data_IF_314934067616
#
_entry.id   IF_314934067616
#
_cell.length_a   1.000
_cell.length_b   1.000
_cell.length_c   1.000
_cell.angle_alpha   90.00
_cell.angle_beta   90.00
_cell.angle_gamma   90.00
#
_symmetry.space_group_name_H-M   'P 1'
#
loop_
_entity.id
_entity.type
_entity.pdbx_description
1 polymer ?
#
# COMPACT_ATOMS: atom_id res chain seq x y z
N UNK A 1 -46.86 -32.94 12.93
CA UNK A 1 -45.51 -31.95 12.69
C UNK A 1 -45.44 -32.03 11.42
N UNK A 2 -45.10 -30.47 10.95
CA UNK A 2 -44.84 -30.43 8.92
C UNK A 2 -43.33 -29.72 9.23
N UNK A 3 -42.61 -30.45 8.83
CA UNK A 3 -40.86 -29.92 8.49
C UNK A 3 -41.56 -29.28 7.64
N UNK A 4 -41.42 -27.29 7.53
CA UNK A 4 -41.15 -26.58 6.71
C UNK A 4 -39.61 -26.62 6.47
N UNK A 5 -39.60 -27.37 5.25
CA UNK A 5 -38.45 -26.89 4.67
C UNK A 5 -38.41 -25.72 4.10
N UNK A 6 -37.87 -24.50 4.57
CA UNK A 6 -37.70 -23.60 3.46
C UNK A 6 -35.98 -23.54 3.05
N UNK A 7 -36.10 -23.72 1.86
CA UNK A 7 -35.05 -24.06 1.08
C UNK A 7 -33.72 -23.29 0.78
N UNK A 8 -34.63 -21.53 1.26
CA UNK A 8 -33.51 -20.69 1.13
C UNK A 8 -32.91 -20.46 1.95
N UNK A 9 -33.02 -20.76 3.26
CA UNK A 9 -32.36 -20.52 4.46
C UNK A 9 -30.93 -21.41 4.15
N UNK A 10 -31.04 -22.33 4.23
CA UNK A 10 -30.36 -23.35 4.05
C UNK A 10 -29.35 -23.32 3.10
N UNK A 11 -29.71 -22.61 1.43
CA UNK A 11 -29.17 -22.11 0.67
C UNK A 11 -28.21 -20.55 1.27
N UNK A 12 -28.38 -20.04 2.06
CA UNK A 12 -27.90 -19.09 2.46
C UNK A 12 -27.12 -19.26 3.43
N UNK A 13 -26.98 -20.56 4.44
CA UNK A 13 -26.18 -20.49 5.21
C UNK A 13 -24.45 -21.49 4.35
N UNK A 14 -25.06 -21.94 3.66
CA UNK A 14 -23.86 -22.93 3.05
C UNK A 14 -23.23 -21.77 2.00
N UNK A 15 -24.27 -20.44 1.18
CA UNK A 15 -23.11 -19.96 0.61
C UNK A 15 -22.43 -19.03 1.24
N UNK A 16 -22.87 -18.38 2.87
CA UNK A 16 -21.87 -17.88 3.19
C UNK A 16 -20.95 -18.54 3.95
N UNK A 17 -20.65 -20.29 4.24
CA UNK A 17 -19.85 -21.17 4.63
C UNK A 17 -18.63 -20.74 3.56
N UNK A 18 -19.74 -21.08 1.77
CA UNK A 18 -18.40 -20.89 0.65
C UNK A 18 -17.59 -20.06 0.41
N UNK A 19 -18.27 -18.43 0.87
CA UNK A 19 -17.65 -17.28 0.62
C UNK A 19 -16.56 -17.04 1.83
N UNK A 20 -16.71 -17.50 3.20
CA UNK A 20 -15.92 -17.43 3.56
C UNK A 20 -14.32 -18.58 3.61
N UNK A 21 -14.55 -19.88 3.42
CA UNK A 21 -13.89 -20.48 2.77
C UNK A 21 -12.89 -19.62 1.40
N UNK A 22 -13.76 -19.21 0.55
CA UNK A 22 -13.16 -19.16 -0.80
C UNK A 22 -12.46 -17.72 -0.17
N UNK A 23 -12.63 -16.88 0.54
CA UNK A 23 -12.02 -15.45 0.86
C UNK A 23 -10.63 -16.08 2.09
N UNK A 24 -10.70 -17.66 2.59
CA UNK A 24 -9.27 -18.16 3.37
C UNK A 24 -8.62 -18.28 2.22
N UNK A 25 -9.10 -19.35 1.08
CA UNK A 25 -7.91 -19.63 0.42
C UNK A 25 -7.65 -18.31 -0.87
N UNK A 26 -8.25 -17.66 -0.92
CA UNK A 26 -7.78 -15.84 -1.66
C UNK A 26 -6.46 -15.67 -0.72
N UNK A 27 -6.58 -15.60 0.57
CA UNK A 27 -5.27 -15.48 1.55
C UNK A 27 -4.05 -15.99 1.50
N UNK A 28 -5.21 -17.61 1.33
CA UNK A 28 -4.05 -18.75 1.44
C UNK A 28 -3.03 -18.37 -0.21
N UNK A 29 -3.77 -18.13 -1.10
CA UNK A 29 -2.83 -17.73 -2.65
C UNK A 29 -1.69 -17.11 -2.47
N UNK A 30 -2.31 -15.68 -2.07
CA UNK A 30 -1.71 -14.63 -1.79
C UNK A 30 -0.05 -15.03 -1.43
N UNK A 31 -0.72 -15.88 0.04
CA UNK A 31 0.51 -16.11 0.52
C UNK A 31 1.32 -17.14 0.10
N UNK A 32 0.88 -18.04 -0.02
CA UNK A 32 1.56 -19.28 -0.89
C UNK A 32 2.12 -18.72 -2.19
N UNK A 33 1.73 -17.38 -2.83
CA UNK A 33 2.94 -17.24 -3.86
C UNK A 33 3.61 -15.93 -3.70
N UNK A 34 4.11 -15.60 -2.05
CA UNK A 34 4.70 -14.64 -1.93
C UNK A 34 4.28 -13.19 -2.61
N UNK A 35 2.85 -13.14 -2.50
CA UNK A 35 2.36 -11.82 -2.81
C UNK A 35 1.75 -11.05 -2.20
N UNK A 36 1.68 -11.22 -1.13
CA UNK A 36 1.09 -10.85 0.03
C UNK A 36 1.63 -9.25 0.49
N UNK A 37 2.92 -9.11 0.35
CA UNK A 37 3.69 -8.08 0.64
C UNK A 37 3.49 -6.73 -0.40
N UNK A 38 2.85 -7.35 -1.60
CA UNK A 38 2.66 -6.50 -2.62
C UNK A 38 1.03 -5.53 -2.17
N UNK A 39 0.43 -5.97 -1.50
CA UNK A 39 -0.70 -5.39 -1.01
C UNK A 39 -1.05 -4.79 0.59
N UNK A 40 -0.01 -6.05 1.27
CA UNK A 40 -0.39 -5.10 2.66
C UNK A 40 1.00 -5.40 3.21
N UNK A 41 1.35 -4.53 3.83
CA UNK A 41 2.72 -4.27 5.32
C UNK A 41 3.22 -5.70 5.96
N UNK A 42 4.74 -5.71 5.94
CA UNK A 42 4.85 -7.46 6.14
C UNK A 42 4.28 -7.03 8.10
N UNK A 43 4.24 -6.14 8.36
CA UNK A 43 3.55 -6.32 10.23
C UNK A 43 2.05 -6.69 10.36
N UNK A 44 1.25 -5.95 9.25
CA UNK A 44 0.22 -6.84 9.13
C UNK A 44 -0.22 -8.66 9.09
N UNK A 45 1.27 -9.00 8.15
CA UNK A 45 0.50 -10.60 7.72
C UNK A 45 0.44 -11.39 8.30
N UNK A 46 0.88 -11.45 9.46
CA UNK A 46 0.45 -12.55 11.20
C UNK A 46 -1.13 -12.14 11.22
N UNK A 47 -1.77 -11.05 11.36
CA UNK A 47 -2.91 -10.66 11.53
C UNK A 47 -3.79 -11.39 10.20
N UNK A 48 -3.67 -11.15 9.07
CA UNK A 48 -4.07 -11.87 7.94
C UNK A 48 -4.11 -13.13 8.02
N UNK A 49 -3.19 -13.85 8.47
CA UNK A 49 -3.19 -15.37 8.60
C UNK A 49 -4.05 -15.72 9.54
N UNK A 50 -4.23 -15.95 10.50
CA UNK A 50 -4.98 -15.72 11.78
C UNK A 50 -6.35 -15.33 11.29
N UNK A 51 -6.75 -14.26 10.63
CA UNK A 51 -8.34 -14.31 10.00
C UNK A 51 -8.30 -15.14 9.01
N UNK A 52 -7.34 -15.70 8.02
CA UNK A 52 -7.37 -16.80 7.81
C UNK A 52 -8.27 -17.91 7.76
N UNK A 53 -6.92 -18.59 8.94
CA UNK A 53 -7.64 -19.62 9.80
C UNK A 53 -8.80 -19.48 10.44
N UNK A 54 -9.20 -18.09 10.78
CA UNK A 54 -10.41 -17.73 11.66
C UNK A 54 -11.65 -18.29 10.18
N UNK A 55 -11.90 -17.25 9.20
CA UNK A 55 -12.68 -17.76 8.19
C UNK A 55 -12.57 -19.15 7.70
N UNK A 56 -11.70 -19.48 7.24
CA UNK A 56 -11.68 -21.19 7.12
C UNK A 56 -12.32 -22.08 8.21
N UNK A 57 -12.27 -21.88 9.23
CA UNK A 57 -12.80 -22.57 10.62
C UNK A 57 -14.44 -22.20 10.57
N UNK A 58 -14.42 -20.88 10.52
CA UNK A 58 -16.20 -20.71 10.84
C UNK A 58 -16.53 -21.04 9.87
N UNK A 59 -16.40 -21.26 8.11
CA UNK A 59 -17.08 -21.33 7.29
C UNK A 59 -17.30 -22.72 7.40
N UNK A 60 -16.33 -23.32 7.42
CA UNK A 60 -16.05 -24.88 7.72
C UNK A 60 -17.53 -25.92 8.59
N UNK A 61 -17.13 -25.09 9.76
CA UNK A 61 -18.89 -25.03 10.71
C UNK A 61 -19.59 -24.72 10.58
N UNK A 62 -19.67 -23.92 9.30
CA UNK A 62 -20.79 -23.44 9.13
C UNK A 62 -21.45 -24.45 7.94
N UNK A 63 -20.70 -25.25 6.67
CA UNK A 63 -21.43 -25.91 6.11
C UNK A 63 -21.18 -27.47 6.52
N UNK A 64 -20.60 -28.07 7.48
CA UNK A 64 -20.66 -28.60 8.34
C UNK A 64 -22.56 -28.69 9.00
N UNK A 65 -22.57 -27.61 9.57
CA UNK A 65 -23.93 -27.25 10.74
C UNK A 65 -25.40 -27.29 9.53
N UNK A 66 -25.32 -26.65 8.25
CA UNK A 66 -26.17 -26.54 7.71
C UNK A 66 -26.63 -27.78 7.24
N UNK A 67 -25.73 -29.11 7.41
CA UNK A 67 -26.25 -30.40 6.75
C UNK A 67 -27.22 -31.01 7.67
N UNK A 68 -26.92 -30.63 9.25
CA UNK A 68 -27.03 -31.42 10.37
C UNK A 68 -28.38 -31.00 11.22
N UNK A 69 -28.98 -29.49 11.38
CA UNK A 69 -30.15 -29.45 11.87
C UNK A 69 -30.90 -28.55 10.96
N UNK A 70 -31.81 -28.98 10.44
CA UNK A 70 -33.06 -27.72 10.18
C UNK A 70 -33.02 -27.16 11.16
N UNK A 71 -32.97 -25.48 10.99
CA UNK A 71 -32.90 -24.73 12.22
C UNK A 71 -34.47 -24.09 12.50
N UNK A 72 -34.38 -24.27 13.37
CA UNK A 72 -36.12 -24.32 13.84
C UNK A 72 -35.25 -22.85 14.97
N UNK A 73 -35.05 -21.72 14.44
CA UNK A 73 -34.76 -20.66 14.68
C UNK A 73 -36.67 -20.02 14.98
N UNK A 74 -36.62 -19.69 16.63
CA UNK A 74 -37.70 -19.20 16.80
C UNK A 74 -37.65 -17.93 17.44
N UNK A 75 -37.10 -17.24 16.48
CA UNK A 75 -36.27 -15.72 16.78
C UNK A 75 -37.15 -15.01 15.43
N UNK A 76 -37.42 -13.96 16.46
CA UNK A 76 -38.54 -12.90 15.24
C UNK A 76 -37.09 -11.85 14.06
N UNK A 77 -36.40 -12.34 14.64
CA UNK A 77 -35.56 -11.44 13.55
C UNK A 77 -35.48 -12.21 12.06
N UNK A 78 -35.63 -13.44 12.36
CA UNK A 78 -35.47 -14.51 11.36
C UNK A 78 -36.15 -14.27 9.87
N UNK A 79 -37.08 -13.52 10.95
CA UNK A 79 -38.70 -13.63 9.55
C UNK A 79 -38.96 -12.55 8.93
N UNK A 80 -37.49 -11.89 8.34
CA UNK A 80 -37.30 -10.58 7.40
C UNK A 80 -37.94 -11.82 6.12
N UNK A 81 -38.65 -11.63 5.57
CA UNK A 81 -39.19 -12.06 3.98
C UNK A 81 -38.08 -11.35 2.71
N UNK A 82 -36.64 -11.23 2.64
CA UNK A 82 -36.08 -10.84 2.12
C UNK A 82 -36.21 -11.46 0.49
N UNK A 83 -36.42 -10.55 -0.30
CA UNK A 83 -36.79 -10.95 -1.82
C UNK A 83 -35.87 -11.39 -2.17
N UNK A 84 -35.70 -13.19 -2.94
CA UNK A 84 -35.20 -13.40 -3.30
C UNK A 84 -33.52 -13.03 -4.23
N UNK A 85 -33.89 -11.62 -5.03
CA UNK A 85 -33.25 -11.36 -5.72
C UNK A 85 -32.37 -9.64 -5.05
N UNK A 86 -33.06 -9.55 -3.78
CA UNK A 86 -31.67 -9.12 -2.68
C UNK A 86 -30.74 -10.19 -2.58
N UNK A 87 -31.04 -11.46 -1.94
CA UNK A 87 -30.72 -12.61 -1.61
C UNK A 87 -29.26 -12.54 -2.60
N UNK A 88 -29.97 -12.39 -4.03
CA UNK A 88 -28.36 -13.16 -5.31
C UNK A 88 -27.72 -11.41 -5.22
N UNK A 89 -28.40 -10.61 -5.06
CA UNK A 89 -27.62 -9.56 -4.67
C UNK A 89 -26.44 -9.08 -4.38
N UNK A 90 -26.80 -9.20 -3.09
CA UNK A 90 -25.69 -9.63 -1.83
C UNK A 90 -24.97 -10.36 -2.21
N UNK A 91 -25.07 -11.88 -2.90
CA UNK A 91 -23.79 -12.54 -3.08
C UNK A 91 -23.42 -12.63 -4.01
N UNK A 92 -23.70 -12.10 -5.14
CA UNK A 92 -22.99 -11.48 -6.59
C UNK A 92 -22.24 -10.49 -6.14
N UNK A 93 -22.49 -9.67 -5.20
CA UNK A 93 -21.31 -8.55 -4.36
C UNK A 93 -19.91 -9.15 -3.47
N UNK A 94 -20.11 -10.16 -2.68
CA UNK A 94 -18.89 -11.11 -2.26
C UNK A 94 -18.31 -12.17 -3.26
N UNK A 95 -19.02 -12.58 -3.89
CA UNK A 95 -18.73 -13.99 -5.41
C UNK A 95 -17.68 -12.78 -6.20
N UNK A 96 -17.93 -11.43 -6.49
CA UNK A 96 -17.61 -10.86 -7.93
C UNK A 96 -16.17 -10.96 -7.73
N UNK A 97 -15.36 -10.02 -6.03
CA UNK A 97 -14.11 -9.97 -5.80
C UNK A 97 -13.23 -11.48 -6.50
N UNK A 98 -13.97 -12.47 -5.58
CA UNK A 98 -13.30 -13.91 -5.75
C UNK A 98 -13.56 -13.91 -6.48
N UNK A 99 -14.28 -14.03 -8.04
CA UNK A 99 -14.13 -14.66 -9.11
C UNK A 99 -13.07 -14.00 -9.93
N UNK A 100 -12.81 -12.50 -9.72
CA UNK A 100 -11.79 -11.21 -10.24
C UNK A 100 -11.00 -11.71 -10.05
N UNK A 101 -10.52 -12.12 -8.53
CA UNK A 101 -9.15 -12.53 -8.25
C UNK A 101 -8.54 -13.63 -8.66
N UNK A 102 -9.56 -14.61 -8.85
CA UNK A 102 -8.95 -16.35 -9.48
C UNK A 102 -8.74 -15.86 -10.88
N UNK A 103 -9.45 -15.33 -11.69
CA UNK A 103 -9.80 -15.44 -13.11
C UNK A 103 -8.76 -14.16 -13.72
N UNK A 104 -7.89 -13.45 -12.94
CA UNK A 104 -6.84 -12.13 -13.22
C UNK A 104 -5.42 -12.85 -13.12
N UNK A 105 -4.83 -13.16 -13.93
CA UNK A 105 -3.52 -13.60 -13.92
C UNK A 105 -2.41 -12.42 -13.49
N UNK A 106 -1.50 -13.39 -12.33
CA UNK A 106 -0.97 -12.53 -11.04
C UNK A 106 -0.09 -11.06 -11.52
N UNK A 107 0.62 -11.09 -12.93
CA UNK A 107 1.61 -10.27 -13.26
C UNK A 107 1.04 -8.90 -13.15
N UNK A 108 -0.07 -8.92 -13.98
CA UNK A 108 -0.64 -7.09 -14.05
C UNK A 108 -1.33 -6.65 -12.93
N UNK A 109 -1.75 -7.28 -11.93
CA UNK A 109 -2.02 -6.38 -11.12
C UNK A 109 -1.04 -5.56 -10.18
N UNK A 110 0.07 -5.53 -10.31
CA UNK A 110 1.00 -4.80 -9.77
C UNK A 110 1.21 -3.42 -10.65
N UNK A 111 1.78 -3.38 -11.49
CA UNK A 111 2.16 -2.56 -12.44
C UNK A 111 1.00 -1.26 -12.73
N UNK A 112 0.04 -2.09 -12.73
CA UNK A 112 -1.18 -0.94 -13.63
C UNK A 112 -1.88 -0.60 -12.31
N UNK A 113 -2.39 -1.07 -10.93
CA UNK A 113 -2.71 -0.90 -9.93
C UNK A 113 -1.90 0.59 -9.41
N UNK A 114 -0.26 0.13 -9.47
CA UNK A 114 0.68 1.21 -9.10
C UNK A 114 0.77 2.57 -9.92
N UNK A 115 0.80 2.25 -10.90
CA UNK A 115 0.11 3.54 -11.84
C UNK A 115 -1.07 4.03 -11.75
N UNK A 116 -2.33 3.69 -11.68
CA UNK A 116 -3.53 4.16 -11.27
C UNK A 116 -3.35 5.05 -10.03
N UNK A 117 -2.57 4.49 -8.99
CA UNK A 117 -2.71 5.12 -7.87
C UNK A 117 -1.87 6.50 -7.79
N UNK A 118 -0.54 6.46 -8.72
CA UNK A 118 -0.38 7.89 -9.02
C UNK A 118 -0.29 8.35 -9.56
N UNK A 119 -1.35 8.02 -10.16
CA UNK A 119 -2.09 9.17 -11.43
C UNK A 119 -3.31 10.10 -10.95
N UNK A 120 -4.11 8.96 -9.98
CA UNK A 120 -5.33 9.50 -9.40
C UNK A 120 -5.09 10.79 -8.11
N UNK A 121 -4.07 11.09 -7.23
CA UNK A 121 -3.53 11.91 -6.37
C UNK A 121 -2.88 12.93 -6.78
N UNK A 122 -3.44 13.66 -7.75
CA UNK A 122 -3.05 15.21 -8.02
C UNK A 122 -2.98 16.12 -6.59
N UNK A 123 -3.38 15.53 -5.65
CA UNK A 123 -3.37 16.09 -4.29
C UNK A 123 -2.29 16.05 -3.77
N UNK A 124 -1.20 16.55 -3.77
CA UNK A 124 -0.50 17.03 -2.59
C UNK A 124 0.71 16.05 -2.13
N UNK A 125 1.73 15.77 -2.53
CA UNK A 125 2.92 15.43 -1.77
C UNK A 125 2.63 16.12 -0.33
N UNK A 126 1.62 15.91 0.20
CA UNK A 126 1.36 16.25 1.88
C UNK A 126 3.41 15.84 1.80
N UNK A 127 4.38 16.66 2.27
CA UNK A 127 5.21 16.32 3.06
C UNK A 127 4.62 16.52 4.60
N UNK A 128 4.77 14.67 4.95
CA UNK A 128 4.36 14.69 6.11
C UNK A 128 5.32 14.98 6.86
N UNK A 129 5.13 15.81 7.69
CA UNK A 129 5.63 15.60 8.83
C UNK A 129 5.93 14.08 9.21
N UNK A 130 6.73 13.35 9.02
CA UNK A 130 6.77 11.68 9.51
C UNK A 130 7.03 11.89 11.42
N UNK A 131 6.86 11.14 11.87
CA UNK A 131 6.52 10.92 13.29
C UNK A 131 8.14 11.49 13.53
N UNK A 132 7.87 12.41 14.91
CA UNK A 132 8.97 13.25 15.48
C UNK A 132 9.63 12.61 16.01
N UNK A 133 10.52 11.79 14.98
CA UNK A 133 11.75 11.07 16.13
C UNK A 133 12.51 12.52 16.19
N UNK A 134 12.97 12.58 17.47
CA UNK A 134 14.40 13.56 17.90
C UNK A 134 15.35 12.95 17.34
N UNK A 135 15.08 12.69 16.01
CA UNK A 135 16.53 12.54 14.94
C UNK A 135 17.68 13.03 14.86
N UNK A 136 18.78 12.99 16.08
CA UNK A 136 20.16 13.37 15.99
C UNK A 136 20.73 13.60 14.64
N UNK A 137 20.76 14.99 13.99
CA UNK A 137 21.42 15.41 12.57
C UNK A 137 22.72 14.44 12.77
N UNK A 138 23.72 14.52 13.72
CA UNK A 138 24.81 13.50 13.82
C UNK A 138 24.65 11.87 13.21
N UNK A 139 23.47 11.15 13.50
CA UNK A 139 23.01 9.89 12.95
C UNK A 139 22.78 9.69 11.09
N UNK A 140 22.56 10.92 11.43
CA UNK A 140 22.54 10.88 9.49
C UNK A 140 23.26 11.48 8.78
N UNK A 141 24.07 12.86 9.33
CA UNK A 141 25.42 13.00 8.84
C UNK A 141 26.66 12.59 9.15
N UNK A 142 27.59 12.29 7.99
CA UNK A 142 28.90 11.61 8.63
C UNK A 142 29.54 13.53 9.02
N UNK A 143 31.12 12.65 9.21
CA UNK A 143 32.22 13.27 9.21
C UNK A 143 32.25 14.80 8.15
N UNK A 144 32.31 13.66 7.39
CA UNK A 144 32.26 14.71 6.22
C UNK A 144 31.48 15.59 5.57
N UNK A 145 29.94 15.77 6.25
CA UNK A 145 29.08 16.27 5.87
C UNK A 145 28.20 15.71 4.78
N UNK A 146 28.03 14.37 4.77
CA UNK A 146 27.68 13.68 3.71
C UNK A 146 26.54 12.88 4.38
N UNK A 147 25.49 12.73 3.55
CA UNK A 147 23.86 11.86 3.71
C UNK A 147 23.92 10.83 2.98
N UNK A 148 23.96 9.69 3.15
CA UNK A 148 23.62 8.54 2.57
C UNK A 148 22.50 7.69 2.95
N UNK A 149 21.42 8.05 1.73
CA UNK A 149 19.64 7.81 2.42
C UNK A 149 19.57 5.64 1.95
N UNK A 150 19.86 5.55 2.57
CA UNK A 150 18.69 4.04 2.46
C UNK A 150 17.29 3.49 2.65
N UNK A 151 17.31 2.20 2.58
CA UNK A 151 15.81 2.15 2.96
C UNK A 151 15.80 1.86 4.75
N UNK A 152 16.84 1.79 4.73
CA UNK A 152 16.43 1.54 6.38
C UNK A 152 16.99 2.89 7.43
N UNK A 153 17.56 4.12 6.40
CA UNK A 153 17.05 5.30 7.76
C UNK A 153 16.06 7.00 6.58
N UNK A 154 15.70 6.35 6.12
CA UNK A 154 14.96 7.21 4.89
C UNK A 154 14.02 7.76 5.90
N UNK A 155 13.01 7.29 6.62
CA UNK A 155 12.28 8.33 7.26
C UNK A 155 12.88 8.86 8.15
N UNK A 156 14.40 8.52 9.17
CA UNK A 156 15.29 9.15 9.59
C UNK A 156 15.65 10.46 8.92
N UNK A 157 16.21 10.39 7.62
CA UNK A 157 16.75 11.62 6.84
C UNK A 157 15.89 12.46 6.44
N UNK A 158 14.55 11.53 6.41
CA UNK A 158 13.55 12.63 6.17
C UNK A 158 13.03 13.60 7.53
N UNK A 159 12.96 13.39 8.59
CA UNK A 159 12.73 13.91 9.10
C UNK A 159 14.14 15.01 9.60
N UNK A 160 15.17 14.75 9.48
CA UNK A 160 15.85 15.93 9.69
C UNK A 160 16.33 16.62 8.57
N UNK A 161 15.95 15.78 7.59
CA UNK A 161 15.89 17.11 6.11
C UNK A 161 14.97 18.36 6.28
N UNK A 162 13.48 17.88 7.05
CA UNK A 162 12.21 18.57 7.08
C UNK A 162 12.39 19.63 8.78
N UNK A 163 13.06 19.25 9.74
CA UNK A 163 12.74 19.64 10.94
C UNK A 163 14.19 20.57 11.25
N UNK A 164 15.54 19.71 10.64
CA UNK A 164 16.81 20.50 10.56
C UNK A 164 17.55 20.78 9.63
N UNK A 165 16.68 21.52 8.83
CA UNK A 165 17.10 21.98 7.08
C UNK A 165 18.39 23.24 7.39
N UNK A 166 18.56 23.90 8.41
CA UNK A 166 19.28 25.01 8.88
C UNK A 166 20.44 24.07 8.46
N UNK A 167 20.87 23.13 9.80
CA UNK A 167 21.88 22.53 10.33
C UNK A 167 22.58 21.30 8.81
N UNK A 168 21.98 20.99 7.86
CA UNK A 168 21.73 19.93 7.26
C UNK A 168 22.28 20.70 5.44
N UNK A 169 21.89 22.52 5.37
CA UNK A 169 21.88 22.79 4.32
C UNK A 169 23.50 22.87 3.24
N UNK A 170 23.72 22.51 2.44
CA UNK A 170 25.18 22.45 1.61
C UNK A 170 25.73 21.07 2.07
N UNK A 171 24.81 19.96 2.35
CA UNK A 171 25.44 18.90 2.77
C UNK A 171 25.14 17.85 1.91
N UNK A 172 26.43 17.11 1.36
CA UNK A 172 26.44 16.18 -0.18
C UNK A 172 24.91 15.09 0.03
N UNK A 173 24.67 14.30 -0.52
CA UNK A 173 23.57 13.89 -0.55
C UNK A 173 23.53 12.70 -1.53
N UNK A 174 23.30 11.35 -1.30
CA UNK A 174 23.07 10.54 -1.87
C UNK A 174 21.98 9.67 -2.13
N UNK A 175 20.74 9.40 -2.72
CA UNK A 175 19.51 8.88 -2.13
C UNK A 175 19.35 8.20 -3.80
N UNK A 176 18.53 7.09 -3.65
CA UNK A 176 18.31 5.93 -4.58
C UNK A 176 16.26 6.49 -4.49
N UNK A 177 15.72 6.25 -6.01
CA UNK A 177 14.41 6.20 -6.04
C UNK A 177 13.74 6.67 -7.60
N UNK A 178 12.56 6.87 -7.74
CA UNK A 178 12.00 6.65 -8.96
C UNK A 178 11.52 7.98 -8.84
N UNK A 179 11.99 8.36 -10.50
CA UNK A 179 11.31 10.19 -10.86
C UNK A 179 9.86 10.35 -11.09
N UNK A 180 9.34 10.91 -10.23
CA UNK A 180 8.31 11.45 -10.45
C UNK A 180 8.00 12.89 -10.79
N UNK A 181 7.27 12.80 -11.67
CA UNK A 181 7.05 15.03 -12.04
C UNK A 181 5.37 14.83 -12.28
N UNK A 182 4.98 15.95 -12.08
CA UNK A 182 3.53 16.48 -11.73
C UNK A 182 3.60 17.43 -13.26
N UNK A 183 2.39 17.73 -13.57
CA UNK A 183 1.76 17.91 -14.40
C UNK A 183 1.54 20.04 -13.91
N UNK A 184 2.86 20.57 -14.64
CA UNK A 184 3.47 22.12 -14.71
C UNK A 184 4.73 22.20 -13.84
N UNK A 185 5.26 21.08 -13.77
CA UNK A 185 7.11 20.98 -13.76
C UNK A 185 7.68 21.47 -14.97
N UNK A 186 8.45 22.00 -14.61
CA UNK A 186 9.51 22.15 -15.92
C UNK A 186 10.62 20.92 -16.21
N UNK A 187 10.99 21.08 -17.14
CA UNK A 187 12.14 19.90 -17.82
C UNK A 187 13.26 19.70 -16.93
N UNK A 188 13.73 20.87 -15.76
CA UNK A 188 14.58 20.75 -14.94
C UNK A 188 14.12 20.18 -13.86
N UNK A 189 12.88 20.21 -13.29
CA UNK A 189 12.08 19.45 -11.64
C UNK A 189 11.58 18.33 -12.16
N UNK A 190 12.13 17.81 -10.68
CA UNK A 190 11.20 16.56 -10.70
C UNK A 190 11.79 16.45 -9.06
N UNK A 191 11.09 15.02 -8.88
CA UNK A 191 11.21 14.68 -7.57
C UNK A 191 11.61 13.41 -7.61
N UNK A 192 12.63 13.12 -6.76
CA UNK A 192 13.04 11.95 -6.74
C UNK A 192 12.32 11.11 -4.99
N UNK A 193 11.92 9.94 -5.95
CA UNK A 193 10.51 9.54 -4.84
C UNK A 193 10.87 8.01 -4.11
N UNK A 194 10.18 7.60 -3.17
CA UNK A 194 10.00 6.35 -2.91
C UNK A 194 8.47 5.95 -2.69
N UNK A 195 7.80 4.90 -2.92
CA UNK A 195 6.42 4.21 -2.17
C UNK A 195 6.48 4.16 -0.74
N UNK A 196 5.65 4.74 0.13
CA UNK A 196 5.40 4.21 1.43
C UNK A 196 4.28 3.53 1.65
N UNK A 197 4.46 2.79 2.53
CA UNK A 197 3.23 1.84 2.60
C UNK A 197 2.66 1.87 4.44
N UNK A 198 1.96 1.87 4.81
CA UNK A 198 1.64 1.96 6.38
C UNK A 198 1.18 0.78 6.81
N UNK A 199 0.13 0.32 6.34
CA UNK A 199 -0.71 -0.82 6.85
C UNK A 199 -1.04 -1.54 5.34
N UNK A 200 -1.58 -1.35 4.22
CA UNK A 200 -1.81 -2.00 3.04
C UNK A 200 -1.58 -0.60 1.87
N UNK A 201 -1.96 -1.64 0.54
CA UNK A 201 -2.13 -0.49 -1.06
C UNK A 201 -3.19 0.65 -1.00
N UNK A 202 -3.57 0.61 -0.05
CA UNK A 202 -4.83 1.74 -0.26
C UNK A 202 -4.58 2.98 0.33
N UNK A 203 -3.19 2.50 1.29
CA UNK A 203 -2.60 3.66 1.97
C UNK A 203 -1.27 4.31 1.59
N UNK A 204 -0.96 3.66 0.31
CA UNK A 204 0.26 4.23 -0.50
C UNK A 204 0.66 5.17 -0.91
N UNK A 205 1.53 5.91 -0.04
CA UNK A 205 1.98 7.50 -0.58
C UNK A 205 3.23 7.34 -1.40
N UNK A 206 2.94 8.44 -1.82
CA UNK A 206 4.57 8.72 -2.35
C UNK A 206 5.42 10.05 -1.99
N UNK A 207 6.76 9.09 -1.27
CA UNK A 207 7.13 10.48 -0.17
C UNK A 207 8.72 10.69 -1.08
N UNK A 208 9.38 12.19 -1.06
CA UNK A 208 10.43 12.51 -1.88
C UNK A 208 11.32 13.62 -1.86
N UNK A 209 11.64 13.81 -2.41
CA UNK A 209 12.91 15.48 -2.48
C UNK A 209 12.55 15.94 -4.07
N UNK A 210 12.04 17.55 -4.23
CA UNK A 210 12.66 18.21 -5.11
C UNK A 210 13.93 17.45 -5.49
N UNK A 211 13.88 18.08 -6.98
CA UNK A 211 15.42 18.09 -7.30
C UNK A 211 15.32 19.31 -8.27
N UNK A 212 16.64 20.16 -8.83
CA UNK A 212 17.00 21.00 -9.37
C UNK A 212 17.97 20.40 -10.09
N UNK A 213 17.90 20.81 -11.30
CA UNK A 213 19.07 20.35 -11.94
C UNK A 213 18.95 20.11 -13.84
N UNK A 214 20.55 19.72 -13.85
CA UNK A 214 20.11 18.91 -15.54
C UNK A 214 19.36 17.08 -15.37
N UNK A 215 18.43 17.38 -15.88
CA UNK A 215 17.40 15.96 -15.48
C UNK A 215 16.84 15.55 -17.18
N UNK A 216 17.51 15.91 -18.22
CA UNK A 216 16.85 15.32 -19.43
C UNK A 216 17.28 13.89 -19.62
N UNK A 217 18.30 13.84 -19.00
CA UNK A 217 18.73 12.00 -18.91
C UNK A 217 17.80 11.05 -17.82
N UNK A 218 16.93 11.74 -17.32
CA UNK A 218 16.25 11.25 -16.15
C UNK A 218 14.62 11.03 -17.00
N UNK A 219 14.02 9.85 -17.01
CA UNK A 219 12.44 9.42 -17.50
C UNK A 219 11.82 9.41 -16.53
N UNK A 220 10.33 10.17 -16.54
CA UNK A 220 9.29 9.52 -15.15
C UNK A 220 9.56 8.06 -15.32
N UNK A 221 9.08 7.64 -14.10
CA UNK A 221 8.85 6.34 -13.18
C UNK A 221 10.23 4.92 -13.63
N UNK A 222 11.11 5.97 -13.85
CA UNK A 222 12.77 5.24 -14.12
C UNK A 222 13.43 5.45 -12.30
N UNK A 223 13.77 4.29 -12.16
CA UNK A 223 14.53 4.16 -11.32
C UNK A 223 16.14 5.04 -11.06
N UNK A 224 16.73 5.73 -10.76
CA UNK A 224 18.25 6.46 -10.18
C UNK A 224 18.47 6.38 -9.04
N UNK A 225 20.29 6.28 -8.83
CA UNK A 225 21.21 7.00 -8.40
C UNK A 225 21.33 8.34 -8.32
N UNK A 226 20.68 9.21 -7.40
CA UNK A 226 20.90 10.68 -7.52
C UNK A 226 21.83 11.19 -6.71
N UNK A 227 22.98 11.56 -7.02
CA UNK A 227 24.24 13.02 -6.22
C UNK A 227 23.98 14.03 -6.15
N UNK A 228 23.56 15.10 -5.16
CA UNK A 228 23.52 16.63 -4.67
C UNK A 228 23.86 17.14 -3.90
N UNK A 229 23.40 17.90 -3.78
CA UNK A 229 23.57 18.99 -2.40
C UNK A 229 22.54 19.36 -2.09
N UNK A 230 22.01 19.05 -0.89
CA UNK A 230 20.49 19.74 0.27
C UNK A 230 20.69 20.97 0.24
N UNK A 231 20.01 21.97 -0.53
CA UNK A 231 19.27 23.31 -0.37
C UNK A 231 17.97 23.29 0.01
N UNK A 232 17.64 24.74 0.10
CA UNK A 232 16.53 25.59 0.65
C UNK A 232 16.27 26.12 -0.60
N UNK A 233 14.18 25.23 -0.88
CA UNK A 233 13.77 26.02 -2.04
C UNK A 233 12.57 26.44 -1.03
N UNK A 234 12.02 28.05 -1.99
CA UNK A 234 10.99 28.42 -1.37
C UNK A 234 9.71 27.61 -2.65
N UNK A 235 8.78 27.14 -1.97
CA UNK A 235 7.72 26.87 -2.81
C UNK A 235 6.22 26.72 -1.92
N UNK A 236 5.00 27.60 -2.72
CA UNK A 236 4.25 28.18 -2.09
C UNK A 236 4.54 29.24 -0.75
N UNK A 237 5.31 29.93 -0.39
CA UNK A 237 5.82 30.33 0.59
C UNK A 237 6.11 29.74 1.86
N UNK A 238 6.36 28.65 2.09
CA UNK A 238 7.47 27.89 2.32
C UNK A 238 8.59 26.94 2.33
N UNK A 239 9.34 27.29 2.98
CA UNK A 239 11.19 26.71 2.65
C UNK A 239 11.64 25.33 3.27
N UNK A 240 11.33 24.60 1.60
CA UNK A 240 11.43 23.16 2.27
C UNK A 240 12.82 22.91 1.23
N UNK A 241 13.22 21.53 2.19
CA UNK A 241 14.55 20.92 1.73
C UNK A 241 14.27 20.34 0.19
N UNK A 242 15.30 20.71 -0.50
CA UNK A 242 15.50 20.37 -2.08
C UNK A 242 16.67 19.59 -2.47
N UNK A 243 17.27 18.87 -3.17
CA UNK A 243 18.13 18.95 -3.99
C UNK A 243 18.97 19.47 -5.14
N UNK A 244 20.04 19.96 -5.06
CA UNK A 244 20.72 20.56 -6.16
C UNK A 244 21.09 19.43 -6.66
N UNK A 245 21.25 18.44 -7.99
CA UNK A 245 21.79 17.59 -8.61
C UNK A 245 23.27 17.90 -9.20
N UNK A 246 23.97 16.97 -8.46
CA UNK A 246 25.23 16.93 -9.33
C UNK A 246 25.76 16.00 -10.63
N UNK A 247 24.88 14.57 -10.13
CA UNK A 247 25.16 13.50 -11.00
C UNK A 247 24.19 12.54 -11.09
N UNK A 248 23.01 12.25 -12.16
CA UNK A 248 22.16 11.59 -12.06
C UNK A 248 22.80 9.75 -12.91
N UNK A 249 22.68 8.90 -12.09
CA UNK A 249 23.11 7.43 -12.93
C UNK A 249 22.09 6.19 -12.53
N UNK A 250 21.40 5.69 -13.61
CA UNK A 250 20.23 4.85 -14.00
C UNK A 250 20.91 3.84 -12.48
N UNK A 251 19.80 3.40 -11.89
CA UNK A 251 19.77 1.99 -10.71
C UNK A 251 18.62 1.36 -11.29
N UNK A 252 18.57 0.05 -10.96
CA UNK A 252 17.41 -0.73 -10.71
C UNK A 252 16.94 -0.85 -9.68
N UNK A 253 15.69 -0.86 -9.44
CA UNK A 253 14.17 -1.43 -8.80
C UNK A 253 15.00 -1.91 -7.30
N UNK A 254 15.15 -1.47 -6.05
CA UNK A 254 15.03 -2.38 -4.99
C UNK A 254 14.18 -3.41 -5.07
N UNK A 255 14.51 -4.73 -4.46
CA UNK A 255 13.84 -5.94 -4.32
C UNK A 255 12.51 -5.66 -3.71
N UNK A 256 12.37 -4.58 -3.08
CA UNK A 256 11.36 -4.39 -2.41
C UNK A 256 10.90 -2.82 -2.68
N UNK A 257 10.16 -2.54 -3.59
CA UNK A 257 10.02 -0.93 -3.78
C UNK A 257 9.15 -0.22 -2.84
N UNK A 258 8.53 -1.43 -1.93
CA UNK A 258 8.00 -0.68 -0.47
C UNK A 258 8.81 0.15 0.21
N UNK A 259 8.34 1.24 0.69
CA UNK A 259 9.23 1.09 2.68
C UNK A 259 8.25 1.58 3.22
N UNK A 260 8.19 0.39 4.39
CA UNK A 260 7.25 0.54 5.25
C UNK A 260 7.96 1.10 6.81
N UNK A 261 6.39 2.41 7.02
CA UNK A 261 6.29 3.33 8.04
C UNK A 261 5.84 2.48 9.25
N UNK A 262 6.64 2.26 10.52
CA UNK A 262 6.00 1.86 11.56
C UNK A 262 6.09 2.51 12.75
#
# INVERSE_FOLDING_TARGET
>A
MRLRWSPLWQLSNEMQGIIMIGFSLLIFKLYAKNMITAFVAPKMEPYLLISMGALFLLGFFRLLNSNLKGADCDCDVCDENVPPWKLALTYCFFLAPLVLFFSINDYSLHDEALSKLTAHDGKTTELASGPQTDGEVQAVVNDKKQIEVGDDNYFQVMDVLNNNLNDVEGASIVIKGFIYREEGFSENEAVIARYVMTHCIVDLSVYGYMLNGDLHAAKTNGWYEIRGTVIKQEMDGQVMPAIQVDSVKTADPPKDEYLYMF
#
